data_IF_018499056323
#
_entry.id   IF_018499056323
#
_cell.length_a   1.000
_cell.length_b   1.000
_cell.length_c   1.000
_cell.angle_alpha   90.00
_cell.angle_beta   90.00
_cell.angle_gamma   90.00
#
_symmetry.space_group_name_H-M   'P 1'
#
loop_
_entity.id
_entity.type
_entity.pdbx_description
1 polymer ?
#
# COMPACT_ATOMS: atom_id res chain seq x y z
N UNK A 1 26.66 43.20 7.34
CA UNK A 1 27.88 42.37 6.77
C UNK A 1 27.79 40.87 7.19
N UNK A 2 28.41 39.66 6.83
CA UNK A 2 28.39 39.06 5.57
C UNK A 2 28.61 37.46 5.77
N UNK A 3 28.20 36.52 5.15
CA UNK A 3 29.15 35.11 5.24
C UNK A 3 27.57 34.42 4.73
N UNK A 4 27.11 33.59 3.63
CA UNK A 4 27.56 33.27 2.50
C UNK A 4 27.77 31.62 2.63
N UNK A 5 26.99 31.29 2.43
CA UNK A 5 26.70 30.42 1.20
C UNK A 5 27.51 28.76 0.78
N UNK A 6 26.54 28.48 -0.24
CA UNK A 6 27.35 26.70 -0.15
C UNK A 6 26.85 25.57 0.65
N UNK A 7 26.03 24.81 -0.47
CA UNK A 7 25.56 24.37 -1.61
C UNK A 7 25.23 23.19 -1.89
N UNK A 8 25.04 23.15 -3.24
CA UNK A 8 24.36 21.70 -3.98
C UNK A 8 24.35 20.45 -4.16
N UNK A 9 23.94 19.43 -4.29
CA UNK A 9 24.05 18.47 -4.92
C UNK A 9 23.68 17.18 -3.92
N UNK A 10 22.86 16.15 -4.62
CA UNK A 10 22.38 16.16 -6.40
C UNK A 10 21.48 14.86 -6.11
N UNK A 11 21.11 14.50 -7.64
CA UNK A 11 20.08 13.82 -8.19
C UNK A 11 20.75 12.09 -8.35
N UNK A 12 19.44 11.51 -8.47
CA UNK A 12 19.62 10.22 -9.07
C UNK A 12 19.21 9.12 -8.38
N UNK A 13 18.08 8.29 -8.94
CA UNK A 13 18.03 6.96 -8.62
C UNK A 13 16.65 6.34 -9.20
N UNK A 14 16.85 6.25 -9.84
CA UNK A 14 15.45 5.22 -11.06
C UNK A 14 16.30 4.20 -11.03
N UNK A 15 15.16 3.09 -11.21
CA UNK A 15 15.25 1.88 -11.26
C UNK A 15 14.01 0.67 -10.42
N UNK A 16 13.55 -0.61 -11.19
CA UNK A 16 13.58 -0.69 -12.05
C UNK A 16 12.33 -1.82 -12.40
N UNK A 17 11.11 -1.71 -12.83
CA UNK A 17 10.01 -2.44 -13.17
C UNK A 17 10.85 -4.54 -13.64
N UNK A 18 10.92 -5.40 -13.29
CA UNK A 18 11.21 -6.39 -13.64
C UNK A 18 9.78 -7.55 -13.95
N UNK A 19 9.30 -7.22 -15.01
CA UNK A 19 8.04 -8.48 -15.18
C UNK A 19 8.82 -9.71 -16.06
N UNK A 20 8.09 -10.51 -15.03
CA UNK A 20 7.86 -12.05 -15.25
C UNK A 20 6.77 -12.46 -15.86
N UNK A 21 6.29 -12.70 -17.24
CA UNK A 21 5.18 -13.22 -17.59
C UNK A 21 5.64 -14.62 -18.29
N UNK A 22 4.77 -15.89 -17.72
CA UNK A 22 5.79 -17.35 -17.89
C UNK A 22 4.52 -17.72 -19.20
N UNK A 23 5.27 -17.45 -20.33
CA UNK A 23 4.39 -17.91 -21.27
C UNK A 23 3.43 -19.07 -21.07
N UNK A 24 2.78 -19.37 -22.41
CA UNK A 24 3.04 -21.10 -22.75
C UNK A 24 1.45 -21.40 -23.18
N UNK A 25 0.49 -21.67 -24.14
CA UNK A 25 -0.66 -22.10 -24.28
C UNK A 25 -1.19 -22.59 -25.73
N UNK A 26 -0.03 -23.09 -26.12
CA UNK A 26 -0.67 -23.86 -28.21
C UNK A 26 -1.94 -24.40 -27.85
N UNK A 27 -2.97 -24.25 -28.65
CA UNK A 27 -3.83 -24.30 -29.45
C UNK A 27 -4.18 -24.34 -30.73
N UNK A 28 -3.83 -24.51 -31.71
CA UNK A 28 -3.96 -24.53 -33.64
C UNK A 28 -5.69 -24.74 -33.00
N UNK A 29 -6.13 -23.83 -34.54
CA UNK A 29 -7.48 -23.87 -35.36
C UNK A 29 -7.35 -23.14 -36.26
N UNK A 30 -7.05 -23.08 -37.46
CA UNK A 30 -7.20 -22.58 -38.96
C UNK A 30 -8.53 -23.07 -39.18
N UNK A 31 -9.69 -22.06 -39.26
CA UNK A 31 -9.89 -22.84 -40.89
C UNK A 31 -9.93 -21.34 -42.58
N UNK A 32 -9.37 -21.76 -43.67
CA UNK A 32 -9.84 -21.50 -44.90
C UNK A 32 -10.93 -21.09 -45.21
N UNK A 33 -11.04 -19.82 -45.53
CA UNK A 33 -12.50 -19.36 -46.61
C UNK A 33 -11.80 -18.16 -47.24
N UNK A 34 -11.62 -18.72 -48.71
CA UNK A 34 -11.95 -18.26 -49.49
C UNK A 34 -12.52 -16.57 -49.89
N UNK A 35 -11.99 -15.66 -50.60
CA UNK A 35 -12.52 -14.48 -51.68
C UNK A 35 -13.92 -14.27 -51.48
N UNK A 36 -14.01 -12.28 -52.02
CA UNK A 36 -15.34 -12.36 -52.08
C UNK A 36 -15.24 -10.41 -51.92
N UNK A 37 -15.02 -10.09 -53.25
CA UNK A 37 -14.98 -9.01 -53.73
C UNK A 37 -16.73 -8.08 -53.23
N UNK A 38 -16.02 -7.11 -52.61
CA UNK A 38 -17.62 -6.20 -52.47
C UNK A 38 -17.24 -5.25 -50.96
N UNK A 39 -16.59 -3.51 -51.47
CA UNK A 39 -17.22 -2.82 -51.04
C UNK A 39 -18.86 -2.77 -50.54
N UNK A 40 -19.74 -2.57 -49.17
CA UNK A 40 -20.15 -0.78 -49.27
C UNK A 40 -19.88 -0.53 -48.26
N UNK A 41 -19.99 1.21 -48.60
CA UNK A 41 -19.94 2.67 -47.74
C UNK A 41 -20.38 2.02 -46.36
N UNK A 42 -20.17 1.82 -44.87
CA UNK A 42 -20.74 1.58 -44.12
C UNK A 42 -20.54 3.14 -43.42
N UNK A 43 -21.57 3.77 -42.96
CA UNK A 43 -21.35 4.82 -42.25
C UNK A 43 -20.94 5.18 -40.77
N UNK A 44 -19.91 5.42 -40.61
CA UNK A 44 -19.54 5.89 -38.79
C UNK A 44 -20.61 6.61 -38.58
N UNK A 45 -21.67 6.09 -38.24
CA UNK A 45 -22.68 6.26 -36.79
C UNK A 45 -21.38 5.93 -35.78
N UNK A 46 -21.21 7.20 -34.83
CA UNK A 46 -20.56 7.25 -33.87
C UNK A 46 -21.75 6.75 -32.59
N UNK A 47 -21.28 5.34 -32.58
CA UNK A 47 -21.74 4.96 -31.71
C UNK A 47 -21.11 5.40 -30.20
N UNK A 48 -21.51 5.94 -29.36
CA UNK A 48 -21.02 6.35 -27.99
C UNK A 48 -21.25 4.99 -27.46
N UNK A 49 -19.41 4.75 -27.52
CA UNK A 49 -19.00 4.20 -26.42
C UNK A 49 -19.80 3.96 -25.32
N UNK A 50 -20.49 3.39 -24.79
CA UNK A 50 -21.47 3.23 -22.90
C UNK A 50 -20.05 3.28 -22.53
N UNK A 51 -19.73 4.38 -21.73
CA UNK A 51 -19.21 5.11 -20.46
C UNK A 51 -19.32 4.56 -19.29
N UNK A 52 -19.45 3.60 -19.34
CA UNK A 52 -19.42 2.82 -18.06
C UNK A 52 -18.67 4.03 -16.86
N UNK A 53 -20.01 4.50 -15.78
CA UNK A 53 -20.09 5.10 -15.10
C UNK A 53 -18.06 4.76 -14.15
N UNK A 54 -17.52 5.75 -14.46
CA UNK A 54 -15.96 5.52 -13.11
C UNK A 54 -16.84 6.23 -12.04
N UNK A 55 -17.32 4.92 -11.64
CA UNK A 55 -17.24 5.16 -9.73
C UNK A 55 -15.98 5.38 -9.76
N UNK A 56 -15.23 6.40 -9.01
CA UNK A 56 -14.24 7.11 -9.05
C UNK A 56 -13.16 6.09 -8.63
N UNK A 57 -12.27 6.13 -8.69
CA UNK A 57 -11.25 5.12 -8.40
C UNK A 57 -10.71 5.80 -6.62
N UNK A 58 -11.00 6.53 -6.29
CA UNK A 58 -11.56 7.33 -5.10
C UNK A 58 -12.42 6.66 -4.26
N UNK A 59 -13.32 6.62 -4.49
CA UNK A 59 -14.51 6.03 -3.71
C UNK A 59 -14.27 4.56 -3.46
N UNK A 60 -13.99 3.69 -4.62
CA UNK A 60 -13.29 2.10 -4.13
C UNK A 60 -12.22 2.43 -2.88
N UNK A 61 -11.26 3.29 -2.69
CA UNK A 61 -10.12 3.00 -1.98
C UNK A 61 -10.79 3.72 -0.79
N UNK A 62 -11.60 4.81 -0.65
CA UNK A 62 -12.70 5.00 0.89
C UNK A 62 -13.40 3.55 1.17
N UNK A 63 -14.03 2.36 0.39
CA UNK A 63 -14.42 1.52 0.87
C UNK A 63 -13.31 0.77 1.35
N UNK A 64 -12.53 0.23 0.53
CA UNK A 64 -11.29 -1.05 1.17
C UNK A 64 -10.82 -0.55 2.61
N UNK A 65 -10.71 1.23 2.41
CA UNK A 65 -9.73 1.77 3.94
C UNK A 65 -10.67 1.71 4.79
N UNK A 66 -12.36 1.86 4.49
CA UNK A 66 -13.21 1.50 5.49
C UNK A 66 -13.39 0.02 6.39
N UNK A 67 -12.95 -0.95 5.18
CA UNK A 67 -12.79 -2.25 5.55
C UNK A 67 -11.79 -2.83 6.24
N UNK A 68 -10.49 -2.46 5.90
CA UNK A 68 -9.68 -2.71 6.17
C UNK A 68 -9.90 -2.22 7.82
N UNK A 69 -9.85 -0.57 8.31
CA UNK A 69 -9.82 -0.40 9.48
C UNK A 69 -11.02 -0.99 10.16
N UNK A 70 -12.80 -1.70 9.91
CA UNK A 70 -13.18 -2.23 10.88
C UNK A 70 -12.66 -3.89 10.80
N UNK A 71 -11.95 -4.23 10.00
CA UNK A 71 -11.51 -6.32 10.53
C UNK A 71 -9.87 -5.93 11.01
N UNK A 72 -9.42 -4.71 11.49
CA UNK A 72 -8.40 -4.75 12.32
C UNK A 72 -8.90 -3.92 13.32
N UNK A 73 -9.80 -3.38 13.83
CA UNK A 73 -10.55 -3.18 14.89
C UNK A 73 -11.09 -4.39 15.43
N UNK A 74 -11.81 -5.19 14.91
CA UNK A 74 -12.24 -6.54 15.26
C UNK A 74 -11.31 -7.36 16.18
N UNK A 75 -10.53 -7.57 14.59
CA UNK A 75 -9.06 -8.31 15.42
C UNK A 75 -8.46 -7.89 16.61
N UNK A 76 -8.23 -6.41 16.77
CA UNK A 76 -7.52 -6.06 17.96
C UNK A 76 -8.37 -5.17 18.54
N UNK A 77 -8.92 -4.92 19.45
CA UNK A 77 -9.77 -3.92 19.76
C UNK A 77 -9.19 -3.26 20.45
N UNK A 78 -9.87 -1.66 21.03
CA UNK A 78 -8.91 -0.58 21.79
C UNK A 78 -8.91 -1.54 23.35
N UNK A 79 -8.16 -1.39 24.04
CA UNK A 79 -8.12 -2.18 25.51
C UNK A 79 -7.69 -3.65 25.33
N UNK A 80 -7.44 -4.09 24.35
CA UNK A 80 -6.98 -5.66 24.60
C UNK A 80 -5.57 -6.12 24.45
N UNK A 81 -5.15 -6.83 25.52
CA UNK A 81 -3.91 -7.20 25.84
C UNK A 81 -3.08 -7.94 24.41
N UNK A 82 -2.48 -7.30 24.48
CA UNK A 82 -1.28 -7.64 23.12
C UNK A 82 0.09 -8.17 23.36
N UNK A 83 0.50 -9.48 23.16
CA UNK A 83 2.16 -9.13 22.87
C UNK A 83 2.61 -8.94 21.25
N UNK A 84 3.69 -8.31 21.49
CA UNK A 84 4.22 -7.10 20.29
C UNK A 84 5.53 -8.11 19.89
N UNK A 85 5.73 -9.05 18.71
CA UNK A 85 7.31 -9.31 18.14
C UNK A 85 7.66 -8.59 17.66
N UNK A 86 9.01 -8.13 18.55
CA UNK A 86 10.05 -7.01 17.81
C UNK A 86 10.65 -7.63 16.64
N UNK A 87 11.00 -6.15 15.67
CA UNK A 87 11.82 -6.18 14.56
C UNK A 87 13.11 -5.55 14.74
N UNK A 88 13.37 -4.62 15.43
CA UNK A 88 14.32 -4.06 15.11
C UNK A 88 15.50 -4.68 15.91
N UNK A 89 16.66 -3.87 15.22
CA UNK A 89 17.74 -4.49 15.87
C UNK A 89 18.03 -4.51 17.01
N UNK A 90 18.67 -5.25 17.43
CA UNK A 90 19.15 -5.37 19.10
C UNK A 90 17.96 -6.24 19.98
N UNK A 91 16.47 -6.74 19.59
CA UNK A 91 15.83 -6.58 20.02
C UNK A 91 15.07 -7.91 19.15
N UNK A 92 15.15 -7.79 18.15
CA UNK A 92 14.36 -9.09 16.81
C UNK A 92 14.28 -10.34 17.46
N UNK A 93 13.02 -10.56 17.63
CA UNK A 93 12.70 -12.07 17.98
C UNK A 93 12.33 -12.13 19.22
N UNK A 94 12.06 -10.71 19.77
CA UNK A 94 11.63 -10.38 21.73
C UNK A 94 10.39 -10.43 21.22
N UNK A 95 9.58 -11.01 22.54
CA UNK A 95 8.16 -10.45 22.81
C UNK A 95 8.05 -9.42 23.32
N UNK A 96 7.17 -8.16 23.63
CA UNK A 96 6.40 -7.68 24.91
C UNK A 96 5.14 -7.46 24.90
N UNK A 97 4.75 -7.68 26.26
CA UNK A 97 2.91 -7.62 26.24
C UNK A 97 2.89 -6.27 26.28
N UNK A 98 1.70 -5.28 25.75
CA UNK A 98 0.94 -3.93 25.72
C UNK A 98 0.01 -4.39 25.71
N UNK A 99 -0.80 -2.90 25.32
CA UNK A 99 -2.42 -2.51 25.19
C UNK A 99 -2.55 -2.36 24.32
N UNK A 100 -3.39 -1.95 23.22
CA UNK A 100 -3.88 -1.27 22.38
C UNK A 100 -4.87 -0.18 22.03
N UNK A 101 -4.20 0.83 22.05
CA UNK A 101 -4.64 2.34 22.42
C UNK A 101 -5.14 2.98 21.31
N UNK A 102 -4.96 3.05 20.33
CA UNK A 102 -5.21 3.41 18.55
C UNK A 102 -5.26 2.77 17.93
N UNK A 103 -6.23 3.29 16.91
CA UNK A 103 -6.34 2.76 15.28
C UNK A 103 -6.06 3.90 14.18
N UNK A 104 -4.75 3.54 12.96
CA UNK A 104 -4.94 4.17 12.01
C UNK A 104 -5.89 4.06 11.32
N UNK A 105 -6.09 5.15 10.21
CA UNK A 105 -7.10 5.65 9.50
C UNK A 105 -7.54 4.41 8.19
N UNK A 106 -6.58 4.32 7.81
CA UNK A 106 -6.09 3.13 6.74
C UNK A 106 -6.16 2.05 6.87
N UNK A 107 -6.21 1.79 8.47
CA UNK A 107 -6.67 0.17 8.69
C UNK A 107 -5.17 -0.87 8.95
N UNK A 108 -3.95 -0.58 8.39
CA UNK A 108 -3.02 -1.20 8.60
C UNK A 108 -1.89 -1.46 9.84
N UNK A 109 -2.42 -0.05 10.77
CA UNK A 109 -1.63 -0.55 12.17
C UNK A 109 -2.26 0.12 13.29
N UNK A 110 -2.27 -0.19 14.52
CA UNK A 110 -2.42 0.12 15.64
C UNK A 110 -1.34 0.49 16.85
N UNK A 111 -1.91 1.63 17.37
CA UNK A 111 -0.58 1.80 18.46
C UNK A 111 -1.03 1.27 19.69
N UNK A 112 0.30 0.52 20.47
CA UNK A 112 0.24 -0.26 21.53
C UNK A 112 0.91 0.32 22.60
N UNK A 113 0.78 0.61 23.65
CA UNK A 113 1.27 1.13 24.75
C UNK A 113 1.82 0.04 25.74
N UNK A 114 2.77 -0.34 25.77
CA UNK A 114 4.16 -1.23 26.68
C UNK A 114 3.56 -1.44 27.98
N UNK A 115 3.87 -2.45 28.43
CA UNK A 115 3.81 -2.37 30.37
C UNK A 115 4.72 -2.29 30.49
N UNK A 116 5.89 -2.77 30.16
CA UNK A 116 7.30 -2.69 31.08
C UNK A 116 8.84 -2.19 30.49
N UNK A 117 7.99 -1.36 29.41
CA UNK A 117 8.99 -0.58 29.12
C UNK A 117 8.54 0.88 29.36
N UNK A 118 9.57 1.76 30.19
CA UNK A 118 10.08 3.14 30.83
C UNK A 118 10.09 3.53 29.65
N UNK A 119 9.48 4.49 29.88
CA UNK A 119 9.99 5.95 29.02
C UNK A 119 11.63 5.95 29.24
N UNK A 120 12.74 5.84 28.59
CA UNK A 120 13.99 6.73 28.94
C UNK A 120 13.62 7.90 29.64
N UNK A 121 13.86 8.16 31.08
CA UNK A 121 13.83 9.29 32.24
C UNK A 121 15.31 9.63 31.89
N UNK A 122 15.33 10.92 31.05
CA UNK A 122 16.02 11.44 30.82
C UNK A 122 16.96 12.43 32.42
N UNK A 123 16.10 12.46 33.42
CA UNK A 123 16.65 12.70 34.30
C UNK A 123 17.08 11.87 35.72
N UNK A 124 18.23 11.01 35.11
CA UNK A 124 19.04 10.59 36.07
C UNK A 124 19.67 11.33 36.64
N UNK A 125 19.50 12.08 37.92
CA UNK A 125 20.07 13.41 39.02
C UNK A 125 21.57 12.68 38.85
N UNK A 126 22.62 13.47 38.32
CA UNK A 126 23.84 12.65 38.84
C UNK A 126 24.21 12.89 40.16
N UNK A 127 24.47 11.56 40.54
CA UNK A 127 24.77 11.37 42.27
C UNK A 127 26.27 11.99 42.52
N UNK A 128 26.10 12.88 43.60
CA UNK A 128 27.06 13.65 44.08
C UNK A 128 28.18 13.07 44.22
#
# INVERSE_FOLDING_TARGET
GEGGEGGEGGEGGEGGGESGDEGGGSAKATPSKSSGDGAPKRQRKSAASPRVPRKTAGEKRKGEQAAALAALQLAWPKGATVEVLQRDDGYAGAWYAGEVTTHTKDGASCGVKYFELLEADDEHPELP
#
